data_IF_071148684522
#
_entry.id   IF_071148684522
#
_cell.length_a   1.000
_cell.length_b   1.000
_cell.length_c   1.000
_cell.angle_alpha   90.00
_cell.angle_beta   90.00
_cell.angle_gamma   90.00
#
_symmetry.space_group_name_H-M   'P 1'
#
loop_
_entity.id
_entity.type
_entity.pdbx_description
1 polymer ?
#
# COMPACT_ATOMS: atom_id res chain seq x y z
N UNK A 1 -21.02 -4.44 -23.63
CA UNK A 1 -21.33 -3.59 -22.27
C UNK A 1 -20.89 -4.14 -21.29
N UNK A 2 -19.52 -4.18 -20.60
CA UNK A 2 -19.09 -4.88 -19.37
C UNK A 2 -19.64 -3.54 -18.07
N UNK A 3 -19.93 -4.16 -17.72
CA UNK A 3 -20.90 -3.27 -16.16
C UNK A 3 -19.71 -4.31 -15.44
N UNK A 4 -18.29 -3.81 -14.94
CA UNK A 4 -17.73 -4.82 -14.00
C UNK A 4 -17.83 -3.76 -12.39
N UNK A 5 -18.69 -3.50 -11.98
CA UNK A 5 -19.06 -3.46 -10.55
C UNK A 5 -18.63 -5.06 -9.95
N UNK A 6 -17.95 -4.98 -9.28
CA UNK A 6 -17.81 -6.17 -8.87
C UNK A 6 -18.49 -5.84 -7.40
N UNK A 7 -19.21 -6.96 -6.89
CA UNK A 7 -19.96 -6.52 -5.70
C UNK A 7 -19.11 -6.17 -4.15
N UNK A 8 -19.39 -4.87 -4.15
CA UNK A 8 -18.25 -4.15 -3.07
C UNK A 8 -17.92 -5.44 -1.79
N UNK A 9 -16.70 -5.26 -1.45
CA UNK A 9 -16.60 -5.84 -0.29
C UNK A 9 -15.58 -7.17 -0.52
N UNK A 10 -15.26 -8.07 -1.61
CA UNK A 10 -14.83 -8.78 -1.80
C UNK A 10 -13.41 -8.98 -2.97
N UNK A 11 -12.87 -7.56 -3.07
CA UNK A 11 -12.02 -7.31 -3.62
C UNK A 11 -10.67 -7.14 -3.16
N UNK A 12 -9.48 -7.76 -3.60
CA UNK A 12 -8.40 -7.86 -3.49
C UNK A 12 -7.29 -6.74 -3.95
N UNK A 13 -6.62 -6.32 -3.15
CA UNK A 13 -5.68 -5.27 -3.49
C UNK A 13 -4.18 -5.93 -3.01
N UNK A 14 -2.97 -6.36 -4.62
CA UNK A 14 -1.66 -6.28 -4.40
C UNK A 14 -0.73 -4.88 -4.97
N UNK A 15 -0.18 -4.24 -3.86
CA UNK A 15 0.70 -2.93 -4.61
C UNK A 15 1.80 -3.24 -3.87
N UNK A 16 3.11 -3.09 -5.03
CA UNK A 16 3.98 -3.30 -4.53
C UNK A 16 4.89 -2.45 -5.05
N UNK A 17 6.09 -2.18 -4.99
CA UNK A 17 6.94 -1.00 -5.83
C UNK A 17 8.42 -1.33 -4.78
N UNK A 18 9.26 0.17 -5.39
CA UNK A 18 10.37 0.37 -5.15
C UNK A 18 10.48 1.76 -5.31
N UNK A 19 11.11 2.21 -4.21
CA UNK A 19 11.27 4.17 -3.85
C UNK A 19 12.81 4.61 -4.18
N UNK A 20 12.99 5.26 -4.42
CA UNK A 20 14.42 5.84 -3.97
C UNK A 20 14.51 7.11 -3.73
N UNK A 21 14.76 7.30 -2.42
CA UNK A 21 14.74 8.46 -1.48
C UNK A 21 16.01 8.66 -1.17
N UNK A 22 16.01 10.47 -1.06
CA UNK A 22 17.30 10.87 -0.14
C UNK A 22 18.12 9.89 0.90
N UNK A 23 19.52 9.81 0.53
CA UNK A 23 19.99 9.36 1.93
C UNK A 23 21.26 10.40 2.39
N UNK A 24 21.36 10.25 3.53
CA UNK A 24 20.45 9.22 4.83
C UNK A 24 19.15 9.66 4.67
N UNK A 25 18.41 8.88 5.37
CA UNK A 25 16.90 9.39 5.73
C UNK A 25 16.57 10.20 6.36
N UNK A 26 16.30 11.74 6.37
CA UNK A 26 16.03 12.53 6.89
C UNK A 26 14.35 13.35 6.56
N UNK A 27 13.74 13.01 7.78
CA UNK A 27 13.51 12.23 9.20
C UNK A 27 14.21 11.10 8.98
N UNK A 28 14.34 10.42 9.87
CA UNK A 28 14.80 8.72 9.82
C UNK A 28 13.07 7.86 9.12
N UNK A 29 13.09 6.66 9.02
CA UNK A 29 12.32 5.73 8.20
C UNK A 29 11.74 5.57 9.63
N UNK A 30 10.21 6.09 10.08
CA UNK A 30 9.95 5.43 11.07
C UNK A 30 7.76 5.05 11.04
N UNK A 31 7.45 4.29 10.18
CA UNK A 31 6.28 4.03 10.16
C UNK A 31 5.71 3.50 11.35
N UNK A 32 6.30 3.20 12.32
CA UNK A 32 5.50 2.76 13.72
C UNK A 32 5.16 4.41 14.62
N UNK A 33 5.79 4.87 14.06
CA UNK A 33 5.26 6.49 14.85
C UNK A 33 4.68 7.59 13.89
N UNK A 34 5.32 7.31 12.77
CA UNK A 34 4.50 8.22 11.75
C UNK A 34 3.04 7.86 10.76
N UNK A 35 3.30 6.18 10.86
CA UNK A 35 2.50 5.84 9.87
C UNK A 35 2.37 5.75 8.10
N UNK A 36 1.59 5.71 7.17
CA UNK A 36 1.87 5.60 6.07
C UNK A 36 0.10 6.15 5.12
N UNK A 37 0.31 6.53 3.83
CA UNK A 37 -0.45 6.55 2.97
C UNK A 37 -0.84 6.15 2.00
N UNK A 38 -1.85 5.22 1.25
CA UNK A 38 -1.77 4.87 0.38
C UNK A 38 -2.87 5.26 -0.86
N UNK A 39 -2.70 5.94 -2.01
CA UNK A 39 -3.83 6.54 -2.82
C UNK A 39 -3.50 6.02 -3.88
N UNK A 40 -4.70 5.54 -4.78
CA UNK A 40 -5.18 4.88 -5.87
C UNK A 40 -6.16 6.19 -6.51
N UNK A 41 -5.37 6.42 -8.10
CA UNK A 41 -6.31 6.99 -8.81
C UNK A 41 -6.27 6.60 -9.70
N UNK A 42 -7.25 6.87 -10.85
CA UNK A 42 -7.78 6.42 -11.84
C UNK A 42 -7.19 7.12 -12.87
N UNK A 43 -7.51 6.50 -14.63
CA UNK A 43 -6.76 7.59 -15.26
C UNK A 43 -7.26 8.80 -16.04
N UNK A 44 -8.77 9.04 -15.13
CA UNK A 44 -9.81 10.01 -15.92
C UNK A 44 -9.24 11.14 -14.12
N UNK A 45 -8.16 10.82 -12.95
CA UNK A 45 -8.24 11.49 -11.79
C UNK A 45 -8.65 11.42 -10.56
N UNK A 46 -9.66 9.99 -10.85
CA UNK A 46 -10.73 9.10 -9.88
C UNK A 46 -10.18 9.04 -8.62
N UNK A 47 -10.36 9.28 -7.01
CA UNK A 47 -10.00 8.45 -6.30
C UNK A 47 -10.50 6.88 -6.09
N UNK A 48 -9.68 6.19 -6.33
CA UNK A 48 -10.34 4.76 -6.29
C UNK A 48 -10.08 4.22 -4.53
N UNK A 49 -8.97 4.91 -4.31
CA UNK A 49 -8.38 4.41 -2.73
C UNK A 49 -7.99 5.53 -2.08
N UNK A 50 -8.06 6.11 -0.80
CA UNK A 50 -7.45 6.76 0.17
C UNK A 50 -7.28 6.01 1.71
N UNK A 51 -6.06 5.79 1.84
CA UNK A 51 -5.99 5.26 2.92
C UNK A 51 -4.58 5.12 3.74
N UNK A 52 -5.23 5.81 4.84
CA UNK A 52 -4.34 6.94 6.39
C UNK A 52 -4.05 5.34 7.13
N UNK A 53 -2.60 4.71 7.18
CA UNK A 53 -2.61 3.51 8.13
C UNK A 53 -1.70 4.46 9.09
N UNK A 54 -2.23 4.31 10.56
CA UNK A 54 -1.55 5.26 11.45
C UNK A 54 -0.53 4.24 12.15
N UNK A 55 0.47 5.50 12.70
CA UNK A 55 1.30 4.79 13.79
C UNK A 55 0.47 3.78 14.58
N UNK A 56 1.36 3.12 15.26
CA UNK A 56 1.07 2.43 16.71
C UNK A 56 2.11 1.22 16.42
N UNK A 57 2.46 0.78 17.47
CA UNK A 57 3.44 -0.23 17.55
C UNK A 57 2.25 -1.21 17.44
N UNK A 58 2.42 -3.05 17.35
CA UNK A 58 1.48 -3.49 17.51
C UNK A 58 1.52 -4.28 19.35
N UNK A 59 -0.02 -4.34 19.30
CA UNK A 59 -0.28 -4.33 20.69
C UNK A 59 -0.80 -5.55 21.06
N UNK A 60 0.31 -6.97 21.70
CA UNK A 60 0.30 -7.86 22.08
C UNK A 60 -0.63 -8.09 23.61
N UNK A 61 -0.62 -7.17 24.24
CA UNK A 61 -0.86 -7.29 25.74
C UNK A 61 -2.09 -7.41 26.10
N UNK A 62 -3.60 -7.25 25.10
CA UNK A 62 -4.81 -7.59 25.49
C UNK A 62 -4.81 -8.70 24.73
N UNK A 63 -5.27 -10.18 25.52
CA UNK A 63 -5.81 -11.67 24.74
C UNK A 63 -6.63 -11.54 23.86
N UNK A 64 -7.37 -10.44 23.58
CA UNK A 64 -8.87 -9.86 23.12
C UNK A 64 -8.77 -8.34 22.16
N UNK A 65 -7.67 -7.68 21.88
CA UNK A 65 -7.43 -6.58 21.03
C UNK A 65 -6.67 -7.11 19.52
N UNK A 66 -7.62 -7.06 18.74
CA UNK A 66 -7.38 -6.82 17.39
C UNK A 66 -6.50 -7.12 16.13
N UNK A 67 -5.34 -8.02 16.78
CA UNK A 67 -4.01 -8.21 16.24
C UNK A 67 -3.78 -7.12 14.98
N UNK A 68 -3.96 -5.83 16.00
CA UNK A 68 -3.06 -4.64 14.74
C UNK A 68 -2.08 -3.90 15.22
N UNK A 69 -1.60 -3.31 13.87
CA UNK A 69 -0.24 -2.09 14.63
C UNK A 69 0.74 -2.56 14.03
N UNK A 70 1.94 -1.77 14.06
CA UNK A 70 3.46 -2.09 13.13
C UNK A 70 4.07 -3.22 14.21
N UNK A 71 5.01 -4.13 13.56
CA UNK A 71 6.17 -4.52 14.12
C UNK A 71 7.29 -3.83 13.65
N UNK A 72 8.68 -4.15 14.02
CA UNK A 72 9.71 -3.07 13.89
C UNK A 72 10.80 -4.56 14.05
N UNK A 73 11.75 -4.86 12.94
CA UNK A 73 12.43 -6.00 13.17
C UNK A 73 13.54 -4.95 14.42
N UNK A 74 14.46 -5.54 14.96
CA UNK A 74 15.96 -5.42 15.47
C UNK A 74 16.77 -4.43 15.16
N UNK A 75 16.97 -4.63 13.80
CA UNK A 75 17.86 -3.54 12.48
C UNK A 75 17.39 -2.90 12.30
N UNK A 76 16.20 -1.79 12.69
CA UNK A 76 15.21 -0.79 12.11
C UNK A 76 15.34 -0.44 10.44
N UNK A 77 15.23 -1.69 9.81
CA UNK A 77 14.87 -1.67 8.65
C UNK A 77 14.00 -1.67 7.99
N UNK A 78 13.07 -3.15 8.68
CA UNK A 78 11.86 -3.50 8.25
C UNK A 78 11.00 -3.33 9.11
N UNK A 79 9.35 -2.62 8.69
CA UNK A 79 8.58 -2.59 9.42
C UNK A 79 6.97 -3.04 8.71
N UNK A 80 6.37 -4.15 9.62
CA UNK A 80 5.32 -4.51 8.88
C UNK A 80 3.93 -4.26 10.12
N UNK A 81 3.28 -3.90 9.26
CA UNK A 81 2.02 -3.25 9.54
C UNK A 81 1.07 -4.68 9.51
N UNK A 82 0.03 -4.96 10.43
CA UNK A 82 -0.90 -5.99 10.14
C UNK A 82 -1.96 -5.41 10.74
N UNK A 83 -3.35 -6.01 10.46
CA UNK A 83 -4.75 -5.26 10.84
C UNK A 83 -5.61 -6.54 10.82
N UNK A 84 -6.35 -7.52 11.62
CA UNK A 84 -6.71 -8.61 11.77
C UNK A 84 -8.74 -8.39 11.60
N UNK A 85 -9.12 -6.87 11.80
CA UNK A 85 -10.52 -6.76 11.88
C UNK A 85 -10.82 -6.12 10.56
N UNK A 86 -10.35 -6.74 9.22
CA UNK A 86 -10.97 -5.97 8.06
C UNK A 86 -10.07 -5.48 7.36
N UNK A 87 -8.93 -4.78 8.11
CA UNK A 87 -8.11 -3.80 7.99
C UNK A 87 -8.92 -2.73 7.37
N UNK A 88 -7.98 -1.59 6.90
CA UNK A 88 -8.15 0.13 7.04
C UNK A 88 -8.66 0.21 5.42
N UNK A 89 -10.24 0.07 5.00
CA UNK A 89 -10.29 0.35 3.86
C UNK A 89 -10.09 -0.77 2.64
N UNK A 90 -10.06 -2.21 4.03
CA UNK A 90 -9.52 -2.92 2.89
C UNK A 90 -8.30 -3.55 3.25
N UNK A 91 -6.98 -2.89 3.75
CA UNK A 91 -5.99 -2.65 3.76
C UNK A 91 -5.53 -3.35 5.28
N UNK A 92 -5.37 -4.65 4.89
CA UNK A 92 -4.72 -5.47 5.97
C UNK A 92 -3.18 -6.11 6.40
N UNK A 93 -2.50 -5.27 5.34
CA UNK A 93 -1.11 -5.64 5.56
C UNK A 93 -0.16 -4.62 4.29
N UNK A 94 1.07 -4.17 5.67
CA UNK A 94 1.80 -3.16 4.79
C UNK A 94 3.28 -3.65 5.45
N UNK A 95 3.80 -2.95 4.51
CA UNK A 95 5.67 -3.80 4.74
C UNK A 95 6.61 -2.51 4.10
N UNK A 96 7.20 -2.53 4.37
CA UNK A 96 8.19 -0.95 4.23
C UNK A 96 9.53 -1.61 4.63
N UNK A 97 10.52 -1.89 3.63
CA UNK A 97 11.99 -1.86 3.70
C UNK A 97 12.79 -1.52 3.39
N UNK A 98 14.00 -0.73 4.18
CA UNK A 98 15.11 -0.49 3.62
C UNK A 98 15.59 -1.08 3.44
N UNK A 99 17.07 -0.64 2.06
CA UNK A 99 17.70 -1.67 1.73
C UNK A 99 18.98 -1.86 2.58
N UNK A 100 19.50 -2.88 3.01
CA UNK A 100 21.04 -3.02 3.81
C UNK A 100 22.26 -2.77 3.29
N UNK A 101 22.10 -2.84 1.35
CA UNK A 101 23.01 -3.13 0.19
C UNK A 101 23.11 -2.08 -0.40
N UNK A 102 21.93 -1.45 -0.80
CA UNK A 102 21.86 0.23 -1.48
C UNK A 102 20.79 1.43 -0.82
N UNK A 103 22.15 2.44 -0.55
CA UNK A 103 21.55 3.60 0.15
C UNK A 103 20.11 4.02 -0.69
N UNK A 104 19.17 4.87 0.47
CA UNK A 104 18.16 5.15 0.10
C UNK A 104 16.86 4.49 -0.97
N UNK A 105 17.22 2.71 -1.07
CA UNK A 105 16.64 2.07 -1.78
C UNK A 105 15.41 2.19 -0.34
N UNK A 106 14.39 1.99 -0.74
CA UNK A 106 13.39 1.57 0.08
C UNK A 106 12.07 0.63 -1.07
N UNK A 107 11.81 -0.95 -0.40
CA UNK A 107 10.82 -1.43 -1.18
C UNK A 107 9.68 -1.54 -0.31
N UNK A 108 8.28 -1.44 -1.03
CA UNK A 108 7.35 -1.54 0.17
C UNK A 108 6.30 -2.41 -0.85
N UNK A 109 5.12 -3.21 -0.06
CA UNK A 109 4.07 -3.95 -0.30
C UNK A 109 2.82 -3.28 0.02
N UNK A 110 2.14 -3.35 0.32
CA UNK A 110 0.49 -2.86 0.56
C UNK A 110 -0.42 -4.06 0.17
N UNK A 111 -1.61 -5.07 0.86
CA UNK A 111 -2.33 -6.19 0.78
C UNK A 111 -3.24 -5.83 1.29
N UNK A 112 -4.47 -5.64 0.63
CA UNK A 112 -5.36 -5.53 0.61
C UNK A 112 -6.85 -6.43 0.24
N UNK A 113 -7.68 -6.98 1.35
CA UNK A 113 -8.75 -7.99 1.30
C UNK A 113 -10.00 -7.60 1.89
N UNK A 114 -11.46 -8.33 1.47
CA UNK A 114 -12.30 -7.72 1.18
C UNK A 114 -12.12 -6.32 1.32
N UNK A 115 -11.59 -5.57 0.04
CA UNK A 115 -11.86 -4.53 -0.30
C UNK A 115 -12.94 -4.12 -1.21
N UNK A 116 -13.38 -2.80 -1.62
CA UNK A 116 -13.73 -2.38 -2.83
C UNK A 116 -12.87 -1.25 -3.16
N UNK A 117 -12.45 -1.85 -4.68
CA UNK A 117 -11.24 -1.08 -5.39
C UNK A 117 -11.80 -0.86 -7.04
N UNK A 118 -13.09 -0.57 -7.45
CA UNK A 118 -13.80 -0.55 -8.85
C UNK A 118 -12.80 0.23 -9.47
N UNK A 119 -12.12 0.07 -10.06
CA UNK A 119 -11.31 0.65 -11.59
C UNK A 119 -11.84 -0.33 -12.46
N UNK A 120 -12.52 0.25 -13.71
CA UNK A 120 -13.50 0.34 -14.85
C UNK A 120 -12.42 -0.20 -15.65
N UNK A 121 -12.04 -1.08 -17.02
CA UNK A 121 -10.78 -1.66 -17.50
C UNK A 121 -10.84 -0.05 -18.71
N UNK A 122 -11.57 0.88 -19.04
CA UNK A 122 -11.51 2.49 -19.12
C UNK A 122 -10.50 3.20 -18.99
N UNK A 123 -10.47 2.92 -17.58
CA UNK A 123 -9.72 4.08 -16.67
C UNK A 123 -8.73 3.54 -16.00
N UNK A 124 -8.04 2.55 -16.63
CA UNK A 124 -6.45 2.25 -16.50
C UNK A 124 -5.62 3.29 -17.67
N UNK A 125 -4.16 3.54 -17.56
CA UNK A 125 -3.57 3.26 -16.20
C UNK A 125 -3.72 4.11 -14.73
N UNK A 126 -3.70 3.10 -13.85
CA UNK A 126 -4.20 3.94 -12.34
C UNK A 126 -2.62 4.14 -11.90
N UNK A 127 -2.71 5.21 -11.30
CA UNK A 127 -1.55 5.72 -10.39
C UNK A 127 -1.84 5.51 -9.26
N UNK A 128 -0.33 4.70 -8.58
CA UNK A 128 -0.71 4.41 -7.12
C UNK A 128 0.56 5.03 -6.45
N UNK A 129 0.16 5.96 -5.27
CA UNK A 129 1.03 7.10 -4.46
C UNK A 129 0.94 5.70 -3.11
N UNK A 130 2.37 5.82 -2.64
CA UNK A 130 3.09 5.40 -1.67
C UNK A 130 3.78 6.33 -0.96
N UNK A 131 2.82 6.92 0.55
CA UNK A 131 3.70 8.12 0.68
C UNK A 131 3.93 8.07 2.57
N UNK A 132 5.43 7.63 3.00
CA UNK A 132 6.22 7.39 4.01
C UNK A 132 5.74 8.79 4.51
N UNK A 133 5.95 8.06 6.15
CA UNK A 133 5.99 10.06 6.90
C UNK A 133 4.55 10.47 6.36
N UNK A 134 2.96 10.17 6.23
CA UNK A 134 1.89 10.94 5.91
C UNK A 134 1.64 12.36 6.50
N UNK A 135 2.69 12.42 7.28
CA UNK A 135 2.53 13.93 7.97
C UNK A 135 3.71 14.90 7.53
N UNK A 136 4.81 14.39 7.18
CA UNK A 136 6.09 14.77 6.83
C UNK A 136 6.08 15.27 5.18
N UNK A 137 5.57 14.17 4.45
CA UNK A 137 5.22 14.12 3.03
C UNK A 137 6.51 13.39 2.38
N UNK A 138 7.14 12.26 2.68
CA UNK A 138 7.84 11.98 1.97
C UNK A 138 7.58 10.63 1.53
N UNK A 139 7.31 11.27 -0.35
CA UNK A 139 6.45 10.88 -0.93
C UNK A 139 7.11 9.96 -1.67
N UNK A 140 6.66 8.74 -2.01
CA UNK A 140 6.93 8.19 -2.95
C UNK A 140 5.65 7.52 -4.29
N UNK A 141 6.09 8.18 -5.30
CA UNK A 141 4.93 8.04 -6.68
C UNK A 141 5.55 6.64 -7.20
N UNK A 142 4.38 5.77 -7.60
CA UNK A 142 5.00 4.92 -8.51
C UNK A 142 3.54 4.95 -9.49
N UNK A 143 3.91 5.27 -10.50
CA UNK A 143 3.02 5.18 -12.18
C UNK A 143 3.00 3.65 -12.82
N UNK A 144 2.11 3.55 -12.88
CA UNK A 144 2.10 2.29 -13.78
C UNK A 144 1.09 2.47 -14.98
N UNK A 145 1.90 2.40 -15.70
CA UNK A 145 1.65 2.85 -17.41
C UNK A 145 0.28 1.71 -18.18
N UNK A 146 0.12 0.62 -17.21
CA UNK A 146 -1.12 -0.14 -18.15
C UNK A 146 -0.18 -1.78 -17.98
N UNK A 147 -0.83 -2.36 -19.02
CA UNK A 147 -0.55 -3.86 -19.12
C UNK A 147 1.44 -3.98 -19.33
N UNK A 148 1.88 -5.18 -19.33
CA UNK A 148 3.46 -5.13 -19.17
C UNK A 148 3.96 -4.64 -20.38
N UNK A 149 4.82 -4.34 -20.60
CA UNK A 149 6.56 -3.99 -19.43
C UNK A 149 6.20 -3.41 -18.23
N UNK A 150 6.80 -3.91 -17.57
CA UNK A 150 6.93 -3.18 -16.01
C UNK A 150 7.25 -1.81 -15.73
N UNK A 151 6.68 -0.73 -15.00
CA UNK A 151 5.56 -0.99 -14.44
C UNK A 151 4.00 -1.35 -14.56
N UNK A 152 3.48 -2.57 -14.79
CA UNK A 152 1.86 -2.90 -14.73
C UNK A 152 0.88 -2.66 -13.77
N UNK A 153 0.15 -2.36 -13.66
CA UNK A 153 -1.24 -2.78 -13.07
C UNK A 153 -2.34 -3.64 -13.82
N UNK A 154 -2.25 -4.63 -13.27
CA UNK A 154 -3.64 -5.90 -14.16
C UNK A 154 -4.42 -6.05 -13.14
N UNK A 155 -5.40 -6.06 -13.27
CA UNK A 155 -6.65 -7.01 -12.99
C UNK A 155 -5.90 -8.26 -13.28
N UNK A 156 -6.53 -9.61 -12.07
CA UNK A 156 -6.61 -10.87 -12.91
C UNK A 156 -8.29 -10.98 -13.83
N UNK A 157 -8.24 -12.13 -14.92
CA UNK A 157 -9.00 -12.73 -15.35
C UNK A 157 -10.61 -12.34 -14.52
N UNK A 158 -10.89 -12.64 -13.66
CA UNK A 158 -12.00 -12.53 -13.31
C UNK A 158 -12.24 -10.86 -12.92
N UNK A 159 -11.67 -10.10 -13.14
CA UNK A 159 -11.48 -8.43 -12.15
C UNK A 159 -11.53 -8.45 -11.08
N UNK A 160 -11.73 -9.43 -10.23
CA UNK A 160 -11.58 -9.54 -8.82
C UNK A 160 -10.12 -8.65 -8.12
N UNK A 161 -8.85 -8.99 -8.30
CA UNK A 161 -7.91 -8.24 -7.99
C UNK A 161 -6.90 -7.63 -8.73
N UNK A 162 -6.70 -6.21 -8.14
CA UNK A 162 -5.79 -5.58 -8.53
C UNK A 162 -4.36 -5.61 -8.19
N UNK A 163 -3.08 -6.50 -9.69
CA UNK A 163 -2.25 -6.13 -9.14
C UNK A 163 -1.23 -5.15 -9.80
N UNK A 164 -0.22 -4.42 -8.97
CA UNK A 164 0.43 -3.51 -9.02
C UNK A 164 2.07 -4.09 -9.09
N UNK A 165 2.72 -3.89 -10.02
CA UNK A 165 4.19 -4.55 -9.56
C UNK A 165 5.26 -3.78 -11.40
#
# INVERSE_FOLDING_TARGET
MAKLATPGGDDRLRFRGRLDLPFPFSPPLDPTMKGVRILLDDSTGGRVLDATIPGGGYDDATQTATQTGWKMNASHTKWTYTNGLGGIRGIVRVTVRASSSVPGQVDFSVTGRNGSYPVPRSNIPVTATFALDSLAGQCGAATFPGPPPAPSCRFNSTGSTLSCK
#
